data_IF_681082934579
#
_entry.id   IF_681082934579
#
_cell.length_a   1.000
_cell.length_b   1.000
_cell.length_c   1.000
_cell.angle_alpha   90.00
_cell.angle_beta   90.00
_cell.angle_gamma   90.00
#
_symmetry.space_group_name_H-M   'P 1'
#
loop_
_entity.id
_entity.type
_entity.pdbx_description
1 polymer ?
#
# COMPACT_ATOMS: atom_id res chain seq x y z
N UNK A 1 23.42 15.46 -1.25
CA UNK A 1 22.59 15.11 -1.82
C UNK A 1 20.88 14.08 -1.27
N UNK A 2 19.48 14.67 -2.06
CA UNK A 2 18.60 14.24 -1.02
C UNK A 2 17.87 12.72 -1.93
N UNK A 3 17.19 12.36 -1.35
CA UNK A 3 16.67 11.09 -1.82
C UNK A 3 15.28 10.33 -1.65
N UNK A 4 14.85 9.73 -2.62
CA UNK A 4 13.50 9.24 -2.14
C UNK A 4 13.19 8.08 -3.02
N UNK A 5 12.50 7.04 -2.41
CA UNK A 5 11.80 5.86 -3.30
C UNK A 5 10.65 5.89 -3.83
N UNK A 6 10.94 5.58 -4.88
CA UNK A 6 9.60 5.36 -6.12
C UNK A 6 9.22 4.16 -5.85
N UNK A 7 8.06 3.28 -5.61
CA UNK A 7 7.97 2.21 -5.77
C UNK A 7 6.79 1.47 -6.48
N UNK A 8 6.38 0.91 -7.76
CA UNK A 8 5.37 0.92 -8.47
C UNK A 8 4.70 -0.38 -8.20
N UNK A 9 3.70 -0.61 -7.62
CA UNK A 9 3.05 -1.80 -7.62
C UNK A 9 1.56 -1.93 -8.43
N UNK A 10 1.27 -3.16 -9.02
CA UNK A 10 -0.05 -3.03 -9.89
C UNK A 10 -1.14 -3.33 -8.74
N UNK A 11 -1.81 -2.63 -8.81
CA UNK A 11 -3.20 -2.24 -7.93
C UNK A 11 -4.26 -3.37 -8.24
N UNK A 12 -4.55 -3.28 -9.57
CA UNK A 12 -6.34 -3.87 -10.16
C UNK A 12 -5.93 -3.92 -11.57
N UNK A 13 -6.65 -5.44 -12.03
CA UNK A 13 -6.86 -5.41 -13.82
C UNK A 13 -8.67 -4.65 -13.83
N UNK A 14 -8.03 -3.67 -14.43
CA UNK A 14 -9.90 -3.19 -15.64
C UNK A 14 -9.81 -3.39 -16.87
N UNK A 15 -10.38 -4.04 -17.91
CA UNK A 15 -11.20 -4.30 -18.68
C UNK A 15 -9.02 -4.67 -19.63
N UNK A 16 -9.11 -5.44 -19.25
CA UNK A 16 -7.02 -6.24 -19.56
C UNK A 16 -6.25 -5.13 -19.45
N UNK A 17 -6.51 -4.13 -18.97
CA UNK A 17 -5.36 -3.19 -18.47
C UNK A 17 -5.09 -3.34 -17.18
N UNK A 18 -3.51 -3.76 -17.00
CA UNK A 18 -3.20 -3.26 -15.27
C UNK A 18 -3.14 -1.79 -14.69
N UNK A 19 -3.94 -1.38 -13.54
CA UNK A 19 -3.64 -0.73 -12.90
C UNK A 19 -2.73 -0.66 -12.44
N UNK A 20 -1.72 0.70 -11.93
CA UNK A 20 -0.48 0.59 -11.63
C UNK A 20 -0.59 1.67 -10.31
N UNK A 21 -0.28 1.44 -9.08
CA UNK A 21 0.17 2.56 -7.88
C UNK A 21 1.55 2.78 -8.10
N UNK A 22 1.60 4.07 -7.82
CA UNK A 22 3.15 4.57 -7.93
C UNK A 22 3.17 5.43 -6.36
N UNK A 23 4.12 4.88 -5.21
CA UNK A 23 4.06 5.12 -4.33
C UNK A 23 5.21 6.35 -4.02
N UNK A 24 5.55 7.37 -4.28
CA UNK A 24 6.49 8.65 -3.86
C UNK A 24 6.47 8.51 -2.50
N UNK A 25 8.10 8.25 -2.24
CA UNK A 25 8.47 8.38 -0.78
C UNK A 25 9.39 9.27 -0.34
N UNK A 26 9.11 10.14 -0.06
CA UNK A 26 10.41 11.12 0.34
C UNK A 26 11.38 11.00 1.67
N UNK A 27 12.38 10.62 1.47
CA UNK A 27 13.49 10.33 2.47
C UNK A 27 13.84 11.95 3.36
N UNK A 28 13.53 13.33 2.85
CA UNK A 28 14.01 14.26 3.25
C UNK A 28 12.57 15.12 3.44
N UNK A 29 12.53 16.02 4.58
CA UNK A 29 11.19 16.95 4.57
C UNK A 29 11.50 18.30 4.30
N UNK A 30 10.52 19.03 3.77
CA UNK A 30 9.34 18.55 3.82
C UNK A 30 8.37 18.17 3.06
N UNK A 31 8.90 17.55 2.47
CA UNK A 31 8.19 17.02 0.51
C UNK A 31 7.47 15.89 1.92
N UNK A 32 6.20 15.62 1.23
CA UNK A 32 5.11 14.58 1.79
C UNK A 32 5.10 13.22 1.28
N UNK A 33 5.01 12.69 1.46
CA UNK A 33 4.68 11.35 0.69
C UNK A 33 3.54 11.36 -0.48
N UNK A 34 3.54 10.82 -1.67
CA UNK A 34 2.32 11.31 -2.82
C UNK A 34 2.37 9.46 -3.53
N UNK A 35 0.92 9.32 -3.69
CA UNK A 35 0.06 8.45 -4.20
C UNK A 35 -0.49 8.86 -5.63
N UNK A 36 -0.78 8.49 -6.53
CA UNK A 36 -1.42 8.29 -7.32
C UNK A 36 -1.44 7.07 -8.49
N UNK A 37 -2.17 6.84 -9.36
CA UNK A 37 -2.54 5.99 -9.97
C UNK A 37 -2.46 5.79 -11.67
N UNK A 38 -2.02 4.96 -12.35
CA UNK A 38 -1.83 4.97 -13.61
C UNK A 38 -2.12 3.67 -14.45
N UNK A 39 -2.49 3.69 -15.93
CA UNK A 39 -1.90 2.76 -16.67
C UNK A 39 -1.12 2.71 -17.50
N UNK A 40 0.13 3.54 -17.46
CA UNK A 40 0.98 3.93 -17.85
C UNK A 40 2.41 3.04 -17.24
N UNK A 41 3.03 2.33 -17.66
CA UNK A 41 4.18 1.72 -17.25
C UNK A 41 5.54 2.16 -16.59
N UNK A 42 6.22 1.87 -15.90
CA UNK A 42 7.40 3.03 -15.30
C UNK A 42 8.42 3.14 -16.17
N UNK A 43 8.53 3.00 -17.52
CA UNK A 43 9.88 3.06 -18.35
C UNK A 43 8.73 4.36 -18.93
N UNK A 44 7.59 4.24 -18.84
CA UNK A 44 6.73 5.60 -20.04
C UNK A 44 7.02 6.56 -18.98
N UNK A 45 6.62 6.64 -17.86
CA UNK A 45 6.86 7.63 -16.70
C UNK A 45 8.36 7.68 -16.33
N UNK A 46 9.52 7.00 -16.27
CA UNK A 46 10.92 7.45 -15.71
C UNK A 46 11.60 8.35 -16.77
N UNK A 47 11.22 7.69 -18.57
CA UNK A 47 12.29 7.47 -19.65
C UNK A 47 12.14 9.67 -19.64
N UNK A 48 10.88 10.13 -20.22
CA UNK A 48 10.43 11.47 -20.53
C UNK A 48 10.72 12.46 -18.88
N UNK A 49 10.70 11.82 -17.99
CA UNK A 49 11.34 12.41 -16.80
C UNK A 49 12.48 12.58 -16.31
N UNK A 50 13.52 11.58 -16.49
CA UNK A 50 14.86 11.83 -16.86
C UNK A 50 15.53 12.81 -18.00
N UNK A 51 14.99 12.58 -18.95
CA UNK A 51 15.32 13.34 -19.93
C UNK A 51 15.18 14.99 -19.86
N UNK A 52 14.11 15.28 -18.84
CA UNK A 52 13.38 16.26 -18.70
C UNK A 52 14.49 16.81 -18.26
N UNK A 53 14.69 16.65 -16.62
CA UNK A 53 15.75 17.01 -15.61
C UNK A 53 17.08 16.97 -16.38
N UNK A 54 17.30 16.12 -16.93
CA UNK A 54 18.74 15.88 -17.84
C UNK A 54 18.63 17.00 -18.96
N UNK A 55 18.10 17.24 -19.64
CA UNK A 55 18.04 18.12 -21.09
C UNK A 55 18.09 19.61 -20.78
N UNK A 56 16.81 19.96 -19.91
CA UNK A 56 16.17 21.43 -19.62
C UNK A 56 16.67 21.72 -18.48
N UNK A 57 17.06 21.10 -17.59
CA UNK A 57 18.01 21.53 -15.89
C UNK A 57 19.26 21.55 -15.47
N UNK A 58 19.77 20.66 -16.23
CA UNK A 58 21.34 19.75 -16.25
C UNK A 58 21.26 18.88 -14.89
N UNK A 59 20.25 18.50 -14.40
CA UNK A 59 20.02 17.59 -13.15
C UNK A 59 19.75 16.11 -13.68
N UNK A 60 20.69 15.65 -12.43
CA UNK A 60 20.54 14.56 -12.73
C UNK A 60 19.61 13.48 -11.79
N UNK A 61 19.23 12.50 -11.37
CA UNK A 61 19.06 11.33 -10.79
C UNK A 61 19.99 10.27 -10.51
N UNK A 62 19.99 9.70 -9.44
CA UNK A 62 21.00 8.49 -9.79
C UNK A 62 20.42 7.34 -8.98
N UNK A 63 19.88 6.16 -9.89
CA UNK A 63 18.90 5.26 -9.47
C UNK A 63 20.17 4.38 -8.75
N UNK A 64 19.93 3.71 -7.95
CA UNK A 64 19.65 2.56 -7.29
C UNK A 64 18.51 1.57 -7.35
N UNK A 65 18.79 0.10 -6.96
CA UNK A 65 17.95 -0.77 -7.00
C UNK A 65 18.20 -1.53 -6.15
N UNK A 66 17.20 -1.77 -5.38
CA UNK A 66 17.94 -3.10 -4.20
C UNK A 66 17.33 -4.63 -4.73
N UNK A 67 18.32 -5.41 -4.83
CA UNK A 67 18.14 -6.79 -5.24
C UNK A 67 17.52 -7.58 -4.69
N UNK A 68 16.65 -7.33 -3.63
CA UNK A 68 15.56 -7.82 -2.80
C UNK A 68 14.06 -7.45 -3.43
N UNK A 69 14.08 -6.41 -4.27
CA UNK A 69 12.54 -5.70 -4.25
C UNK A 69 12.47 -6.38 -6.11
N UNK A 70 11.17 -6.79 -6.05
CA UNK A 70 10.23 -7.43 -7.62
C UNK A 70 10.83 -6.33 -8.87
N UNK A 71 11.14 -6.65 -9.64
CA UNK A 71 10.92 -5.89 -11.52
C UNK A 71 9.22 -6.35 -11.29
N UNK A 72 8.77 -4.61 -10.79
CA UNK A 72 8.41 -3.50 -11.43
C UNK A 72 8.85 -2.63 -11.90
N UNK A 73 8.95 -2.40 -13.71
CA UNK A 73 9.79 -1.37 -13.74
C UNK A 73 9.80 -0.03 -13.22
N UNK A 74 10.59 0.81 -12.74
CA UNK A 74 11.02 1.76 -11.86
C UNK A 74 11.07 1.69 -10.19
N UNK A 75 10.33 0.53 -10.25
CA UNK A 75 10.91 0.90 -8.23
C UNK A 75 12.16 0.93 -7.91
N UNK A 76 12.17 1.64 -7.26
CA UNK A 76 13.70 1.84 -6.40
C UNK A 76 13.97 3.05 -5.68
N UNK A 77 15.55 3.65 -5.44
CA UNK A 77 15.73 4.91 -4.57
C UNK A 77 16.59 5.55 -5.58
N UNK A 78 16.26 6.74 -5.67
CA UNK A 78 16.51 7.89 -6.83
C UNK A 78 17.19 8.57 -5.90
N UNK A 79 18.39 9.55 -6.14
CA UNK A 79 19.02 10.75 -5.59
C UNK A 79 19.23 11.26 -6.15
N UNK A 80 18.96 12.67 -5.99
CA UNK A 80 19.65 14.04 -6.83
C UNK A 80 20.79 14.77 -5.77
N UNK A 81 21.42 14.72 -7.15
CA UNK A 81 23.15 15.46 -6.47
C UNK A 81 23.21 16.63 -5.45
N UNK A 82 22.02 17.51 -6.00
CA UNK A 82 21.56 18.90 -5.41
C UNK A 82 20.02 19.29 -5.15
N UNK A 83 19.81 19.81 -3.93
CA UNK A 83 18.80 20.01 -3.73
C UNK A 83 17.79 20.91 -4.81
N UNK A 84 17.69 21.51 -5.99
CA UNK A 84 17.58 21.74 -7.06
C UNK A 84 16.66 20.82 -7.52
N UNK A 85 17.83 19.83 -8.11
CA UNK A 85 17.13 19.09 -8.54
C UNK A 85 16.31 17.59 -7.90
N UNK A 86 16.57 17.74 -6.82
CA UNK A 86 15.24 17.50 -6.09
C UNK A 86 14.01 17.80 -6.13
N UNK A 87 13.75 19.29 -5.81
CA UNK A 87 12.96 20.18 -5.86
C UNK A 87 12.19 19.60 -7.32
N UNK A 88 12.83 19.82 -8.28
CA UNK A 88 12.04 19.81 -10.01
C UNK A 88 11.85 18.65 -9.89
N UNK A 89 12.12 17.35 -9.52
CA UNK A 89 11.98 16.00 -9.31
C UNK A 89 10.70 15.98 -8.54
N UNK A 90 10.28 16.65 -7.35
CA UNK A 90 8.89 16.71 -6.52
C UNK A 90 8.13 17.08 -7.30
N UNK A 91 8.07 18.32 -7.89
CA UNK A 91 7.59 19.09 -8.16
C UNK A 91 6.52 18.52 -9.78
N UNK A 92 7.73 17.78 -10.47
CA UNK A 92 7.01 17.20 -11.51
C UNK A 92 6.06 16.01 -11.20
N UNK A 93 6.69 14.65 -10.15
CA UNK A 93 5.79 14.03 -9.91
C UNK A 93 4.51 14.70 -9.21
N UNK A 94 5.00 15.54 -8.21
CA UNK A 94 3.50 16.68 -7.79
C UNK A 94 2.36 16.74 -8.73
N UNK A 95 2.85 17.16 -10.12
CA UNK A 95 1.87 17.87 -11.07
C UNK A 95 1.23 16.63 -12.07
N UNK A 96 2.22 15.34 -12.09
CA UNK A 96 1.76 13.96 -12.45
C UNK A 96 0.65 13.38 -11.84
N UNK A 97 0.59 13.56 -10.41
CA UNK A 97 -0.09 12.81 -9.66
C UNK A 97 -1.11 14.27 -9.54
N UNK A 98 -1.69 15.40 -9.51
CA UNK A 98 -2.64 16.11 -10.20
C UNK A 98 -3.58 15.74 -11.03
N UNK A 99 -2.69 15.80 -12.18
CA UNK A 99 -2.88 15.06 -13.72
C UNK A 99 -3.35 13.93 -13.61
N UNK A 100 -3.32 13.06 -12.90
CA UNK A 100 -3.86 11.76 -13.09
C UNK A 100 -5.20 11.77 -12.45
N UNK A 101 -5.05 12.12 -11.15
CA UNK A 101 -6.02 12.79 -10.24
C UNK A 101 -7.34 13.05 -11.21
N UNK A 102 -7.24 14.10 -12.01
CA UNK A 102 -7.92 14.64 -12.74
C UNK A 102 -8.63 13.96 -14.28
N UNK A 103 -7.75 12.94 -14.86
CA UNK A 103 -8.13 12.19 -15.85
C UNK A 103 -8.71 11.20 -15.77
N UNK A 104 -7.88 10.10 -14.33
CA UNK A 104 -8.51 9.00 -14.20
C UNK A 104 -10.28 9.44 -13.66
N UNK A 105 -11.24 8.65 -14.60
CA UNK A 105 -12.43 8.14 -14.21
C UNK A 105 -12.25 6.81 -13.60
N UNK A 106 -10.98 7.01 -12.54
CA UNK A 106 -11.01 6.11 -11.62
C UNK A 106 -12.24 5.62 -10.32
N UNK A 107 -12.88 6.90 -10.23
CA UNK A 107 -13.91 6.96 -9.48
C UNK A 107 -15.24 6.07 -9.80
N UNK A 108 -15.22 6.13 -11.39
CA UNK A 108 -16.80 5.58 -11.67
C UNK A 108 -16.96 4.20 -11.95
N UNK A 109 -15.75 3.90 -12.49
CA UNK A 109 -15.19 2.13 -12.55
C UNK A 109 -14.94 1.03 -11.59
N UNK A 110 -14.35 1.60 -10.74
CA UNK A 110 -14.11 0.79 -9.82
C UNK A 110 -14.94 0.97 -8.49
N UNK A 111 -15.23 2.31 -7.92
CA UNK A 111 -15.97 3.00 -7.23
C UNK A 111 -17.56 2.22 -7.14
N UNK A 112 -17.92 1.59 -7.80
CA UNK A 112 -19.66 1.48 -7.72
C UNK A 112 -19.75 0.76 -6.45
N UNK A 113 -19.24 -0.78 -6.36
CA UNK A 113 -19.34 -2.13 -5.34
C UNK A 113 -18.62 -1.41 -4.14
N UNK A 114 -17.40 -0.09 -4.26
CA UNK A 114 -17.05 0.52 -2.91
C UNK A 114 -17.84 1.46 -2.71
N UNK A 115 -18.64 2.00 -2.71
CA UNK A 115 -19.30 2.92 -2.87
C UNK A 115 -20.89 2.70 -2.20
N UNK A 116 -21.52 1.78 -2.61
CA UNK A 116 -22.49 0.38 -2.32
C UNK A 116 -21.74 -0.15 -0.60
N UNK A 117 -20.72 -0.73 -0.56
CA UNK A 117 -20.35 -0.94 0.59
C UNK A 117 -19.73 -0.03 1.99
N UNK A 118 -19.50 1.49 1.19
CA UNK A 118 -19.23 2.93 2.30
C UNK A 118 -20.75 2.90 2.55
N UNK A 119 -21.67 3.49 1.48
CA UNK A 119 -23.17 3.87 1.68
C UNK A 119 -23.67 2.44 3.43
N UNK A 120 -23.73 1.47 3.02
CA UNK A 120 -24.18 0.39 3.92
C UNK A 120 -23.31 0.33 4.88
N UNK A 121 -21.86 0.70 5.55
CA UNK A 121 -21.23 0.68 6.65
C UNK A 121 -21.41 1.93 7.18
N UNK A 122 -21.87 2.94 6.34
CA UNK A 122 -22.11 4.51 6.96
C UNK A 122 -23.61 4.23 7.68
N UNK A 123 -24.36 3.91 7.26
CA UNK A 123 -25.73 3.34 7.89
C UNK A 123 -25.38 3.03 9.45
N UNK A 124 -24.28 2.01 9.74
CA UNK A 124 -23.96 1.14 11.15
C UNK A 124 -24.15 2.33 11.96
N UNK A 125 -24.54 2.28 12.88
CA UNK A 125 -25.23 2.87 14.37
C UNK A 125 -23.33 2.50 15.21
N UNK A 126 -23.22 3.67 16.14
CA UNK A 126 -22.09 3.14 16.76
C UNK A 126 -22.21 2.62 18.00
N UNK A 127 -21.40 1.41 18.14
CA UNK A 127 -21.11 0.28 18.94
C UNK A 127 -21.59 -1.03 18.05
N UNK A 128 -22.33 -0.82 16.59
CA UNK A 128 -22.13 -2.48 16.03
C UNK A 128 -20.58 -2.54 15.77
N UNK A 129 -20.74 -4.03 15.64
CA UNK A 129 -20.10 -5.15 15.40
C UNK A 129 -20.23 -5.20 13.73
N UNK A 130 -18.88 -5.39 13.30
CA UNK A 130 -18.36 -6.09 11.97
C UNK A 130 -17.41 -7.13 11.82
N UNK A 131 -17.79 -7.98 11.69
CA UNK A 131 -16.79 -9.16 11.65
C UNK A 131 -16.43 -9.29 10.22
N UNK A 132 -15.40 -9.73 9.61
CA UNK A 132 -14.74 -10.83 8.72
C UNK A 132 -15.58 -12.06 8.04
N UNK A 133 -16.06 -12.79 9.27
CA UNK A 133 -17.02 -13.93 9.27
C UNK A 133 -18.48 -13.61 8.55
N UNK A 134 -18.71 -12.31 9.01
CA UNK A 134 -19.96 -11.77 8.93
C UNK A 134 -20.81 -11.18 7.46
N UNK A 135 -19.41 -10.27 6.89
CA UNK A 135 -18.84 -9.82 5.15
C UNK A 135 -18.88 -11.62 4.42
N UNK A 136 -18.19 -12.29 4.84
CA UNK A 136 -18.11 -13.57 3.99
C UNK A 136 -19.06 -14.19 4.13
N UNK A 137 -19.87 -14.50 4.84
CA UNK A 137 -21.64 -14.72 5.26
C UNK A 137 -22.87 -14.00 4.33
N UNK A 138 -21.70 -12.98 3.70
CA UNK A 138 -22.72 -11.88 2.90
C UNK A 138 -23.60 -10.87 3.38
N UNK A 139 -23.73 -10.71 5.17
CA UNK A 139 -24.64 -10.32 6.10
C UNK A 139 -24.33 -8.35 5.73
N UNK A 140 -23.46 -8.42 4.53
CA UNK A 140 -23.32 -7.05 4.70
C UNK A 140 -23.12 -7.16 2.67
N UNK A 141 -24.21 -7.70 2.11
CA UNK A 141 -24.01 -7.33 0.68
C UNK A 141 -23.05 -7.02 -0.41
N UNK A 142 -23.58 -5.65 -0.29
CA UNK A 142 -22.49 -4.67 -1.50
C UNK A 142 -21.11 -4.61 -0.73
N UNK A 143 -20.73 -5.36 0.42
CA UNK A 143 -19.25 -5.31 0.61
C UNK A 143 -18.66 -6.74 0.63
N UNK A 144 -17.21 -6.49 -0.07
CA UNK A 144 -16.30 -7.97 -0.14
C UNK A 144 -15.33 -7.28 1.15
N UNK A 145 -14.29 -8.11 1.69
CA UNK A 145 -13.11 -8.03 2.25
C UNK A 145 -11.84 -6.93 1.86
N UNK A 146 -11.96 -6.74 0.71
CA UNK A 146 -11.26 -5.38 0.31
C UNK A 146 -11.77 -4.40 0.41
N UNK A 147 -13.15 -4.46 0.32
CA UNK A 147 -13.79 -3.50 0.19
C UNK A 147 -14.16 -2.59 2.03
N UNK A 148 -13.82 -3.67 2.75
CA UNK A 148 -14.19 -3.84 4.16
C UNK A 148 -12.79 -2.84 4.52
N UNK A 149 -12.00 -3.39 4.09
CA UNK A 149 -10.25 -2.96 4.80
C UNK A 149 -10.08 -1.70 4.05
N UNK A 150 -10.59 -1.59 2.88
CA UNK A 150 -10.29 -0.41 2.27
C UNK A 150 -11.25 0.92 3.22
N UNK A 151 -12.77 0.60 3.33
CA UNK A 151 -13.44 1.53 4.50
C UNK A 151 -12.74 1.92 5.81
N UNK A 152 -12.14 0.78 6.50
CA UNK A 152 -11.31 0.22 7.44
C UNK A 152 -10.23 1.42 7.69
N UNK A 153 -9.66 1.70 6.66
CA UNK A 153 -8.63 1.92 6.45
C UNK A 153 -8.10 3.30 6.33
N UNK A 154 -9.41 4.06 4.89
CA UNK A 154 -9.76 5.29 4.99
C UNK A 154 -10.47 6.01 6.33
N UNK A 155 -10.54 5.18 7.26
CA UNK A 155 -11.28 5.67 8.07
C UNK A 155 -10.54 5.99 9.58
N UNK A 156 -9.06 5.59 9.92
CA UNK A 156 -8.27 5.12 10.22
C UNK A 156 -8.67 4.31 11.26
N UNK A 157 -10.13 3.22 11.48
CA UNK A 157 -10.40 2.75 12.09
C UNK A 157 -9.80 1.70 12.38
N UNK A 158 -9.90 0.80 13.68
CA UNK A 158 -8.95 -0.39 14.24
C UNK A 158 -9.61 -1.88 14.14
N UNK A 159 -8.89 -2.80 14.16
CA UNK A 159 -9.52 -4.06 13.44
C UNK A 159 -9.21 -4.71 14.85
N UNK A 160 -10.10 -5.39 15.98
CA UNK A 160 -10.02 -6.10 16.70
C UNK A 160 -9.69 -7.56 16.74
N UNK A 161 -8.63 -8.12 17.07
CA UNK A 161 -9.13 -10.27 16.87
C UNK A 161 -10.46 -10.81 17.48
N UNK A 162 -11.21 -9.83 17.86
CA UNK A 162 -12.12 -10.72 18.99
C UNK A 162 -13.45 -9.29 19.02
N UNK A 163 -14.62 -9.97 19.07
CA UNK A 163 -15.74 -9.58 19.47
C UNK A 163 -16.15 -8.88 21.10
N UNK A 164 -15.27 -9.54 21.61
CA UNK A 164 -15.34 -9.40 23.04
C UNK A 164 -14.20 -8.42 23.52
N UNK A 165 -13.53 -7.40 22.82
CA UNK A 165 -12.61 -6.64 22.65
C UNK A 165 -13.45 -5.55 21.82
N UNK A 166 -14.60 -5.75 21.29
CA UNK A 166 -15.53 -4.65 20.85
C UNK A 166 -16.50 -3.80 21.82
N UNK A 167 -16.87 -4.89 23.14
CA UNK A 167 -17.71 -4.69 24.22
C UNK A 167 -17.40 -3.41 24.84
N UNK A 168 -16.27 -3.51 25.23
CA UNK A 168 -15.70 -1.79 25.89
C UNK A 168 -15.58 -0.93 24.62
N UNK A 169 -16.02 -0.87 23.39
CA UNK A 169 -15.50 -0.07 22.55
C UNK A 169 -16.89 0.61 21.92
N UNK A 170 -17.76 1.24 22.79
CA UNK A 170 -19.03 1.30 21.81
C UNK A 170 -19.07 2.69 21.29
N UNK A 171 -18.26 3.99 21.41
CA UNK A 171 -18.21 5.57 20.56
C UNK A 171 -17.82 5.11 19.13
N UNK A 172 -17.84 3.99 18.33
CA UNK A 172 -17.80 3.95 17.19
C UNK A 172 -17.94 2.19 16.32
N UNK A 173 -17.85 2.16 15.61
CA UNK A 173 -18.41 1.13 14.45
C UNK A 173 -16.72 0.22 14.89
N UNK A 174 -17.21 -1.20 15.80
CA UNK A 174 -16.10 -1.79 15.81
C UNK A 174 -15.91 -3.13 14.68
N UNK A 175 -14.52 -3.12 13.85
CA UNK A 175 -14.26 -3.99 13.28
C UNK A 175 -13.29 -5.62 13.93
N UNK A 176 -13.91 -6.45 13.45
CA UNK A 176 -13.27 -7.44 13.83
C UNK A 176 -12.95 -8.97 13.11
N UNK A 177 -10.98 -9.08 13.58
CA UNK A 177 -10.77 -10.18 11.82
C UNK A 177 -10.37 -11.35 12.79
N UNK A 178 -11.92 -11.88 12.81
CA UNK A 178 -12.44 -13.39 13.68
C UNK A 178 -11.88 -14.76 13.02
N UNK A 179 -12.04 -14.08 11.40
CA UNK A 179 -11.26 -15.45 10.75
C UNK A 179 -10.11 -15.12 9.85
N UNK A 180 -9.23 -16.24 9.87
CA UNK A 180 -7.96 -16.17 8.48
C UNK A 180 -8.58 -15.97 7.46
N UNK A 181 -8.33 -14.98 6.30
CA UNK A 181 -8.64 -14.78 4.93
C UNK A 181 -7.79 -14.78 4.18
N UNK A 182 -8.31 -15.75 3.23
CA UNK A 182 -7.73 -15.85 1.73
C UNK A 182 -6.96 -14.60 1.30
N UNK A 183 -5.29 -14.52 0.96
CA UNK A 183 -4.34 -13.63 1.10
C UNK A 183 -5.32 -12.80 -0.27
N UNK A 184 -6.06 -13.16 -1.22
CA UNK A 184 -6.54 -12.95 -2.56
C UNK A 184 -7.56 -11.90 -2.12
N UNK A 185 -7.98 -11.90 -1.14
CA UNK A 185 -9.46 -11.15 -0.54
C UNK A 185 -9.01 -10.12 -0.11
N UNK A 186 -7.88 -9.96 0.35
CA UNK A 186 -6.74 -8.84 1.48
C UNK A 186 -6.27 -8.25 0.03
N UNK A 187 -4.95 -8.55 0.02
CA UNK A 187 -4.06 -8.31 -0.99
C UNK A 187 -4.55 -7.10 -2.78
N UNK A 188 -4.33 -6.30 -2.45
CA UNK A 188 -4.52 -5.96 -4.26
C UNK A 188 -3.93 -6.10 -5.04
N UNK A 189 -2.63 -6.54 -4.73
CA UNK A 189 -1.71 -7.62 -5.83
C UNK A 189 -0.84 -8.50 -5.13
N UNK A 190 -1.18 -10.12 -5.80
CA UNK A 190 -0.07 -11.12 -5.29
C UNK A 190 1.65 -10.74 -5.26
N UNK A 191 2.06 -9.90 -5.61
CA UNK A 191 2.90 -9.50 -5.94
C UNK A 191 3.71 -8.68 -4.59
N UNK A 192 4.89 -9.03 -4.11
CA UNK A 192 5.47 -8.27 -2.74
C UNK A 192 5.94 -7.17 -3.46
N UNK A 193 6.42 -6.20 -3.20
CA UNK A 193 7.44 -5.36 -3.35
C UNK A 193 8.86 -5.67 -3.30
N UNK A 194 8.93 -5.71 -2.42
CA UNK A 194 10.38 -5.92 -1.54
C UNK A 194 10.17 -6.95 -0.72
N UNK A 195 10.69 -7.95 -0.28
CA UNK A 195 11.26 -9.11 0.81
C UNK A 195 12.72 -9.20 1.61
N UNK A 196 12.42 -9.42 2.51
CA UNK A 196 13.80 -8.94 3.57
C UNK A 196 13.37 -9.85 4.83
N UNK A 197 14.51 -10.57 5.32
CA UNK A 197 14.69 -10.83 6.77
C UNK A 197 14.95 -10.31 8.09
N UNK A 198 14.03 -9.85 8.90
CA UNK A 198 14.11 -8.96 9.73
C UNK A 198 14.61 -9.53 11.23
N UNK A 199 15.26 -9.69 11.70
CA UNK A 199 16.14 -10.69 12.62
C UNK A 199 15.74 -11.75 11.81
N UNK A 200 14.90 -12.70 12.89
CA UNK A 200 14.49 -14.08 12.21
C UNK A 200 13.19 -14.60 11.57
N UNK A 201 12.51 -12.96 10.92
CA UNK A 201 11.27 -13.45 10.26
C UNK A 201 11.41 -12.79 8.81
N UNK A 202 10.84 -14.04 7.91
CA UNK A 202 11.09 -13.04 6.96
C UNK A 202 9.59 -12.03 6.74
N UNK A 203 9.54 -11.11 6.29
CA UNK A 203 8.93 -9.93 5.85
C UNK A 203 8.31 -9.27 4.37
N UNK A 204 7.32 -8.57 4.26
CA UNK A 204 7.04 -8.94 2.40
C UNK A 204 6.48 -6.95 2.73
N UNK A 205 7.03 -6.26 2.01
CA UNK A 205 6.30 -4.57 1.30
C UNK A 205 5.01 -4.92 0.66
N UNK A 206 3.71 -5.63 0.99
CA UNK A 206 2.82 -5.91 0.13
C UNK A 206 1.72 -4.53 -0.14
N UNK A 207 0.63 -4.58 -0.86
CA UNK A 207 -0.32 -3.50 -1.34
C UNK A 207 -1.54 -4.01 -0.67
N UNK A 208 -2.05 -3.04 0.46
CA UNK A 208 -3.13 -4.00 1.14
C UNK A 208 -4.11 -2.30 1.21
N UNK A 209 -5.39 -2.65 0.15
CA UNK A 209 -6.08 -1.34 0.62
C UNK A 209 -5.93 -0.18 -0.37
N UNK A 210 -5.51 -0.39 -1.15
CA UNK A 210 -4.67 0.67 -1.60
C UNK A 210 -3.29 1.36 -0.88
N UNK A 211 -2.92 0.58 -0.17
CA UNK A 211 -1.79 1.09 0.67
C UNK A 211 -0.71 0.41 1.03
N UNK A 212 0.36 0.36 1.03
CA UNK A 212 1.70 -0.25 1.45
C UNK A 212 1.13 -0.40 2.80
N UNK A 213 1.93 -1.74 3.14
CA UNK A 213 2.05 -2.57 4.31
C UNK A 213 2.85 -2.99 4.14
N UNK A 214 3.66 -3.95 5.68
CA UNK A 214 4.96 -4.71 5.95
C UNK A 214 3.84 -5.49 6.73
N UNK A 215 4.04 -6.74 6.23
CA UNK A 215 3.34 -8.10 6.45
C UNK A 215 4.84 -9.03 7.21
N UNK A 216 4.17 -10.00 7.87
CA UNK A 216 5.58 -10.82 8.09
C UNK A 216 4.76 -12.61 8.43
N UNK A 217 5.75 -13.37 7.75
CA UNK A 217 5.48 -14.75 7.66
C UNK A 217 5.29 -15.27 9.01
N UNK A 218 4.22 -15.83 9.17
CA UNK A 218 3.87 -16.71 10.60
C UNK A 218 5.19 -17.58 10.45
N UNK A 219 5.85 -18.46 9.84
CA UNK A 219 6.41 -19.65 9.26
C UNK A 219 5.90 -21.01 9.50
N UNK A 220 4.05 -20.95 9.55
CA UNK A 220 3.15 -21.77 9.85
C UNK A 220 2.17 -21.85 8.66
N UNK A 221 1.62 -22.91 8.39
CA UNK A 221 0.35 -22.75 7.53
C UNK A 221 0.40 -22.17 6.50
N UNK A 222 1.75 -21.49 5.59
CA UNK A 222 1.92 -20.46 4.58
C UNK A 222 1.04 -19.27 5.16
N UNK A 223 0.73 -19.25 6.64
CA UNK A 223 0.15 -17.69 7.01
C UNK A 223 0.78 -16.24 7.18
N UNK A 224 0.48 -15.07 6.62
CA UNK A 224 1.15 -14.13 7.17
C UNK A 224 0.19 -13.02 8.35
N UNK A 225 1.11 -12.22 9.30
CA UNK A 225 0.08 -11.65 9.91
C UNK A 225 0.46 -10.03 9.35
N UNK A 226 -0.67 -9.83 9.55
CA UNK A 226 -0.93 -8.21 9.39
C UNK A 226 -1.12 -7.57 10.59
N UNK A 227 0.11 -6.75 10.45
CA UNK A 227 -0.41 -5.96 12.19
C UNK A 227 -1.01 -4.96 11.89
N UNK A 228 -2.02 -4.99 12.85
CA UNK A 228 -2.94 -3.10 13.10
C UNK A 228 -2.71 -3.32 14.39
N UNK A 229 -1.97 -1.73 14.22
CA UNK A 229 -1.68 -1.12 15.46
C UNK A 229 -3.00 -0.48 15.59
N UNK A 230 -3.51 0.31 16.70
CA UNK A 230 -4.55 0.86 16.62
C UNK A 230 -4.68 2.30 15.48
N UNK A 231 -3.89 2.35 15.04
CA UNK A 231 -3.80 3.06 13.94
C UNK A 231 -3.33 1.89 12.48
N UNK A 232 -3.49 2.45 11.23
CA UNK A 232 -2.69 2.32 10.09
C UNK A 232 -1.17 2.27 9.68
N UNK A 233 -0.43 1.74 9.36
CA UNK A 233 0.95 1.83 9.41
C UNK A 233 1.66 2.72 8.50
N UNK A 234 2.16 3.56 9.04
CA UNK A 234 2.37 5.01 8.69
C UNK A 234 3.73 5.13 7.42
N UNK A 235 3.47 5.69 6.67
CA UNK A 235 4.61 6.08 5.64
C UNK A 235 6.13 6.08 6.23
N UNK A 236 6.28 6.73 7.09
CA UNK A 236 7.71 6.47 7.72
C UNK A 236 7.97 5.16 8.25
N UNK A 237 7.24 4.47 8.40
CA UNK A 237 7.38 2.56 9.14
C UNK A 237 7.71 2.19 8.09
N UNK A 238 7.10 2.52 6.60
CA UNK A 238 7.63 1.72 5.66
C UNK A 238 8.74 2.35 5.09
N UNK A 239 9.36 3.86 5.24
CA UNK A 239 10.46 4.13 4.80
C UNK A 239 11.64 3.95 5.51
N UNK A 240 11.45 4.06 7.31
CA UNK A 240 12.15 3.18 7.87
C UNK A 240 12.58 1.82 7.70
N UNK A 241 11.51 0.89 6.97
CA UNK A 241 12.06 -0.69 6.36
C UNK A 241 12.51 -1.01 5.37
N UNK A 242 12.22 0.23 4.27
CA UNK A 242 12.86 0.38 2.89
C UNK A 242 14.33 0.76 3.22
N UNK A 243 14.71 1.36 4.20
CA UNK A 243 16.26 2.11 4.75
C UNK A 243 16.65 0.70 5.38
N UNK A 244 16.29 -0.17 6.07
CA UNK A 244 16.77 -1.13 6.66
C UNK A 244 17.00 -2.56 5.88
N UNK A 245 15.90 -2.39 5.14
CA UNK A 245 16.08 -3.52 3.65
C UNK A 245 17.53 -3.18 2.83
N UNK A 246 17.72 -1.92 2.28
CA UNK A 246 18.74 -1.86 1.80
C UNK A 246 19.92 -2.08 2.85
N UNK A 247 20.46 -1.27 3.92
CA UNK A 247 21.42 -2.17 4.84
C UNK A 247 21.68 -3.08 5.06
N UNK A 248 20.96 -3.94 5.54
CA UNK A 248 20.89 -5.64 5.89
C UNK A 248 20.62 -6.54 5.18
N UNK A 249 19.91 -6.00 3.90
CA UNK A 249 20.02 -6.93 2.58
C UNK A 249 19.59 -8.34 2.55
N UNK A 250 19.33 -9.11 3.84
CA UNK A 250 19.17 -10.71 3.80
C UNK A 250 17.84 -10.63 2.85
N UNK A 251 17.98 -11.33 1.92
CA UNK A 251 17.02 -11.96 1.37
C UNK A 251 15.93 -13.40 1.80
N UNK A 252 14.46 -12.77 2.18
CA UNK A 252 13.83 -13.33 2.39
C UNK A 252 13.13 -14.94 1.67
N UNK A 253 13.24 -15.75 2.24
CA UNK A 253 12.27 -16.92 1.12
C UNK A 253 11.14 -15.93 0.35
N UNK A 254 11.09 -16.58 -0.77
CA UNK A 254 9.96 -16.18 -1.52
C UNK A 254 8.36 -16.64 -0.95
N UNK A 255 7.87 -15.41 -0.69
CA UNK A 255 6.28 -15.69 0.16
C UNK A 255 5.36 -16.45 -0.79
N UNK A 256 4.77 -17.72 -0.07
CA UNK A 256 3.69 -18.42 -0.03
C UNK A 256 2.51 -17.87 0.36
N UNK A 257 1.79 -16.69 -0.13
CA UNK A 257 0.34 -16.35 0.75
C UNK A 257 -0.65 -16.67 0.05
N UNK A 258 -0.93 -17.47 1.32
CA UNK A 258 -2.28 -18.65 1.48
C UNK A 258 -3.45 -17.71 2.19
N UNK A 259 -3.07 -17.66 3.32
CA UNK A 259 -4.01 -17.01 4.29
C UNK A 259 -3.17 -15.95 5.37
N UNK A 260 -4.16 -14.80 5.54
CA UNK A 260 -3.68 -13.39 6.08
C UNK A 260 -4.59 -13.42 7.44
N UNK A 261 -3.74 -13.54 8.64
CA UNK A 261 -4.70 -13.18 9.75
C UNK A 261 -3.76 -11.37 10.46
N UNK A 262 -4.82 -11.10 11.29
CA UNK A 262 -4.47 -9.98 11.42
C UNK A 262 -4.36 -10.48 12.71
N UNK A 263 -3.59 -9.05 13.57
CA UNK A 263 -3.08 -9.18 14.90
C UNK A 263 -2.58 -7.67 15.44
N UNK A 264 -3.29 -7.52 16.50
CA UNK A 264 -3.06 -6.48 17.37
C UNK A 264 -1.20 -6.32 17.91
N UNK A 265 -0.89 -5.31 18.12
CA UNK A 265 0.50 -5.32 18.37
C UNK A 265 0.33 -4.53 19.64
#
# INVERSE_FOLDING_TARGET
MKCFYLLVSPATKLNDRILLSYNFLPLSPPAKSIQFYTYDHGDYFLNPFQRWLKNFNDKHLHFTQSPIMRMVDASGKYCSEDEKGYTLAYDYITLEARLERTQVKYRDAVEYNYNLCVAQLSDLVEGSIISFSMVKEGLVPGCRVKHLMKYIMSKESVILDSTTQCEERKESVCFVADIALDANEILDSYHYLTLAKMGHANTYLVSIAEKLYIIKDSSENNEYFIYTRNRRQSDEEVIQYLIQNESNGIRAEEPNLKLARFRIL
#
